data_IF_616161206437
#
_entry.id   IF_616161206437
#
_cell.length_a   1.000
_cell.length_b   1.000
_cell.length_c   1.000
_cell.angle_alpha   90.00
_cell.angle_beta   90.00
_cell.angle_gamma   90.00
#
_symmetry.space_group_name_H-M   'P 1'
#
loop_
_entity.id
_entity.type
_entity.pdbx_description
1 polymer ?
#
# COMPACT_ATOMS: atom_id res chain seq x y z
N UNK A 1 28.23 -12.24 -27.79
CA UNK A 1 27.94 -10.85 -27.15
C UNK A 1 26.69 -10.86 -26.92
N UNK A 2 26.23 -11.09 -25.48
CA UNK A 2 25.23 -10.65 -24.99
C UNK A 2 25.29 -9.06 -24.84
N UNK A 3 24.45 -8.33 -25.34
CA UNK A 3 23.92 -6.90 -25.72
C UNK A 3 23.02 -7.00 -24.22
N UNK A 4 23.49 -6.41 -23.27
CA UNK A 4 22.99 -6.08 -21.62
C UNK A 4 21.70 -4.80 -21.74
N UNK A 5 20.33 -5.23 -22.01
CA UNK A 5 19.90 -4.17 -21.76
C UNK A 5 19.76 -3.64 -20.66
N UNK A 6 20.12 -2.13 -20.28
CA UNK A 6 20.27 -1.99 -18.88
C UNK A 6 18.52 -0.99 -18.72
N UNK A 7 18.27 -1.94 -18.22
CA UNK A 7 16.56 -1.11 -18.15
C UNK A 7 17.35 -0.02 -16.92
N UNK A 8 17.31 1.22 -17.82
CA UNK A 8 17.43 2.42 -17.05
C UNK A 8 16.17 2.53 -16.52
N UNK A 9 15.25 2.66 -14.99
CA UNK A 9 14.01 2.80 -14.40
C UNK A 9 14.17 4.11 -14.20
N UNK A 10 13.79 5.05 -14.67
CA UNK A 10 13.83 6.50 -14.49
C UNK A 10 12.53 6.37 -13.29
N UNK A 11 13.10 6.78 -12.31
CA UNK A 11 12.55 6.99 -10.69
C UNK A 11 11.83 8.71 -11.11
N UNK A 12 10.57 8.29 -11.60
CA UNK A 12 9.79 9.71 -11.31
C UNK A 12 9.28 9.93 -10.08
N UNK A 13 9.67 10.70 -9.61
CA UNK A 13 9.05 11.15 -7.91
C UNK A 13 8.64 12.49 -8.30
N UNK A 14 7.16 11.82 -7.41
CA UNK A 14 5.94 13.28 -7.45
C UNK A 14 6.32 14.15 -6.57
N UNK A 15 7.16 15.13 -6.44
CA UNK A 15 7.20 16.38 -5.56
C UNK A 15 5.30 16.75 -5.08
N UNK A 16 5.37 16.23 -4.03
CA UNK A 16 4.09 16.82 -3.27
C UNK A 16 3.82 18.45 -3.39
N UNK A 17 2.54 18.45 -4.20
CA UNK A 17 2.12 19.85 -4.03
C UNK A 17 1.90 19.87 -3.01
N UNK A 18 1.73 21.94 -2.76
CA UNK A 18 1.19 22.42 -1.41
C UNK A 18 0.37 22.59 -1.46
N UNK A 19 -0.55 21.25 -1.66
CA UNK A 19 -2.13 21.42 -2.26
C UNK A 19 -2.94 22.01 -1.54
N UNK A 20 -3.70 23.18 -1.93
CA UNK A 20 -4.72 24.20 -1.42
C UNK A 20 -5.80 23.59 -0.17
N UNK A 21 -5.76 23.79 0.80
CA UNK A 21 -6.52 23.54 1.93
C UNK A 21 -5.80 22.55 2.68
N UNK A 22 -6.26 22.34 4.06
CA UNK A 22 -6.28 21.46 5.23
C UNK A 22 -6.79 20.23 5.71
N UNK A 23 -7.38 20.23 4.62
CA UNK A 23 -7.95 18.62 4.46
C UNK A 23 -6.97 17.66 4.19
N UNK A 24 -7.29 16.18 4.52
CA UNK A 24 -6.45 14.96 4.31
C UNK A 24 -7.15 13.81 4.97
N UNK A 25 -6.74 12.69 4.08
CA UNK A 25 -7.60 11.52 4.05
C UNK A 25 -5.59 10.88 4.90
N UNK A 26 -6.28 9.69 5.91
CA UNK A 26 -5.61 8.72 6.33
C UNK A 26 -5.72 7.52 5.51
N UNK A 27 -4.65 6.73 4.60
CA UNK A 27 -4.56 6.00 4.04
C UNK A 27 -5.33 4.41 4.48
N UNK A 28 -5.79 3.70 3.78
CA UNK A 28 -6.54 2.16 3.49
C UNK A 28 -4.93 1.62 2.83
N UNK A 29 -4.59 0.39 3.95
CA UNK A 29 -3.23 -0.56 3.16
C UNK A 29 -4.33 -1.37 2.26
N UNK A 30 -3.17 -1.47 0.15
CA UNK A 30 -3.75 -2.23 -0.54
C UNK A 30 -2.93 -3.20 -0.60
N UNK A 31 -3.20 -4.55 -1.00
CA UNK A 31 -2.08 -4.91 -1.71
C UNK A 31 -2.18 -5.58 -2.90
N UNK A 32 -1.44 -5.40 -3.86
CA UNK A 32 -1.39 -6.16 -4.93
C UNK A 32 -0.62 -7.01 -4.96
N UNK A 33 -0.87 -8.38 -5.59
CA UNK A 33 -0.16 -9.63 -6.17
C UNK A 33 0.21 -9.45 -7.83
N UNK A 34 1.20 -9.06 -7.85
CA UNK A 34 2.01 -9.24 -9.49
C UNK A 34 2.30 -10.49 -9.62
N UNK A 35 1.57 -11.29 -10.64
CA UNK A 35 1.78 -12.64 -11.16
C UNK A 35 2.33 -12.89 -12.49
N UNK A 36 3.94 -12.74 -12.74
CA UNK A 36 4.34 -13.02 -13.73
C UNK A 36 4.10 -14.10 -14.30
N UNK A 37 3.61 -13.90 -15.50
CA UNK A 37 2.81 -15.27 -16.03
C UNK A 37 3.75 -15.85 -17.57
N UNK A 38 4.59 -16.41 -17.42
CA UNK A 38 4.89 -17.53 -18.79
C UNK A 38 3.71 -17.61 -19.96
N UNK A 39 4.06 -16.96 -20.94
CA UNK A 39 3.22 -17.41 -22.26
C UNK A 39 4.20 -18.17 -22.99
N UNK A 40 3.77 -19.66 -23.72
CA UNK A 40 4.63 -20.21 -24.49
C UNK A 40 2.99 -20.80 -25.55
N UNK A 41 4.04 -21.34 -26.52
CA UNK A 41 3.47 -22.44 -27.65
C UNK A 41 3.19 -21.66 -28.72
N UNK A 42 2.30 -21.89 -29.74
CA UNK A 42 1.34 -20.94 -30.49
C UNK A 42 0.71 -19.90 -30.39
N UNK A 43 0.70 -18.76 -31.05
CA UNK A 43 -0.46 -17.74 -30.50
C UNK A 43 -1.88 -18.07 -30.39
N UNK A 44 -2.31 -18.62 -31.54
CA UNK A 44 -3.64 -19.83 -31.59
C UNK A 44 -3.73 -20.54 -30.57
N UNK A 45 -2.33 -21.40 -30.11
CA UNK A 45 -2.93 -22.35 -29.04
C UNK A 45 -1.56 -22.09 -27.72
N UNK A 46 -1.83 -20.79 -26.95
CA UNK A 46 -1.13 -20.32 -25.83
C UNK A 46 -1.00 -21.02 -24.67
N UNK A 47 -0.20 -21.57 -24.33
CA UNK A 47 0.05 -21.97 -22.79
C UNK A 47 0.44 -20.87 -21.91
N UNK A 48 -0.29 -21.22 -20.41
CA UNK A 48 -0.19 -20.29 -19.35
C UNK A 48 0.41 -21.22 -18.37
N UNK A 49 1.81 -20.42 -17.79
CA UNK A 49 2.38 -20.55 -16.62
C UNK A 49 3.01 -19.65 -15.78
N UNK A 50 2.10 -19.99 -14.18
CA UNK A 50 2.67 -18.81 -13.07
C UNK A 50 4.39 -18.98 -13.11
N UNK A 51 5.27 -18.12 -13.62
CA UNK A 51 6.60 -18.24 -12.98
C UNK A 51 6.57 -17.74 -11.89
N UNK A 52 6.35 -16.58 -11.47
CA UNK A 52 6.24 -16.34 -9.92
C UNK A 52 5.08 -15.24 -9.23
N UNK A 53 4.96 -15.14 -7.95
CA UNK A 53 4.36 -14.03 -7.66
C UNK A 53 5.29 -13.19 -6.56
N UNK A 54 5.06 -12.02 -6.79
CA UNK A 54 5.19 -11.05 -5.91
C UNK A 54 4.30 -10.18 -5.34
N UNK A 55 4.31 -9.93 -4.30
CA UNK A 55 3.52 -8.64 -3.35
C UNK A 55 4.05 -6.89 -2.82
N UNK A 56 3.44 -6.31 -3.36
CA UNK A 56 3.57 -4.45 -3.19
C UNK A 56 2.40 -4.38 -2.12
N UNK A 57 2.58 -3.08 -1.35
CA UNK A 57 1.83 -2.72 -0.25
C UNK A 57 1.66 -1.27 -0.84
N UNK A 58 0.44 -0.42 -1.23
CA UNK A 58 0.27 0.55 -1.71
C UNK A 58 -1.23 1.26 -0.64
N UNK A 59 -0.96 2.81 -0.75
CA UNK A 59 -2.03 3.32 -0.03
C UNK A 59 -3.08 3.72 -0.58
N UNK A 60 -4.45 4.00 -0.46
CA UNK A 60 -5.49 4.49 -1.08
C UNK A 60 -5.95 5.30 0.27
N UNK A 61 -6.83 6.48 -0.12
CA UNK A 61 -7.47 7.37 0.75
C UNK A 61 -8.75 6.41 1.12
N UNK A 62 -9.03 6.92 2.64
CA UNK A 62 -9.83 6.02 3.41
C UNK A 62 -10.53 7.28 3.39
N UNK A 63 -11.92 7.59 2.36
CA UNK A 63 -13.08 8.91 2.18
C UNK A 63 -13.78 8.76 3.76
N UNK A 64 -13.44 7.78 4.68
CA UNK A 64 -14.38 7.74 6.19
C UNK A 64 -13.57 8.17 6.93
N UNK A 65 -12.35 8.48 6.80
CA UNK A 65 -10.88 8.97 7.51
C UNK A 65 -10.81 10.35 7.06
N UNK A 66 -11.63 11.24 6.96
CA UNK A 66 -11.35 12.90 6.69
C UNK A 66 -11.55 13.28 7.67
N UNK A 67 -9.94 14.16 7.37
CA UNK A 67 -9.67 15.69 8.96
C UNK A 67 -9.10 16.67 8.33
N UNK A 68 -9.59 17.59 8.60
CA UNK A 68 -8.75 18.75 8.69
C UNK A 68 -7.66 19.67 9.51
N UNK A 69 -6.41 19.50 9.26
CA UNK A 69 -5.34 19.99 9.85
C UNK A 69 -5.75 21.57 10.57
N UNK A 70 -5.50 21.89 11.84
CA UNK A 70 -5.53 23.20 12.60
C UNK A 70 -4.56 24.14 12.39
N UNK A 71 -4.72 25.02 11.33
CA UNK A 71 -3.46 25.91 10.98
C UNK A 71 -4.02 27.47 11.49
N UNK A 72 -3.12 27.39 12.45
CA UNK A 72 -3.85 28.30 13.55
C UNK A 72 -2.33 29.50 13.73
N UNK A 73 -2.73 30.46 14.87
CA UNK A 73 -1.35 31.58 15.31
C UNK A 73 -0.23 30.54 16.52
N UNK A 74 -1.43 29.68 17.24
CA UNK A 74 -1.22 29.61 18.34
C UNK A 74 -0.63 28.22 18.17
N UNK A 75 -0.90 27.13 17.21
CA UNK A 75 0.12 26.13 16.72
C UNK A 75 0.87 26.33 15.96
N UNK A 76 2.44 25.44 15.70
CA UNK A 76 3.33 25.42 14.93
C UNK A 76 3.49 24.35 13.96
N UNK A 77 2.11 24.77 13.41
CA UNK A 77 1.41 23.81 12.12
C UNK A 77 1.78 24.99 10.89
N UNK A 78 2.81 24.74 10.43
CA UNK A 78 2.82 26.25 9.10
C UNK A 78 2.02 25.37 7.57
N UNK A 79 2.13 24.28 7.84
CA UNK A 79 1.50 23.30 6.30
C UNK A 79 1.72 21.98 6.76
N UNK A 80 0.59 21.44 5.67
CA UNK A 80 0.95 19.87 5.30
C UNK A 80 1.42 19.16 4.26
N UNK A 81 1.55 18.44 3.87
CA UNK A 81 1.95 17.91 2.50
C UNK A 81 1.25 16.56 2.24
N UNK A 82 0.46 16.73 0.89
CA UNK A 82 -0.46 15.57 0.68
C UNK A 82 0.13 14.68 -0.89
N UNK A 83 -0.25 13.87 -0.94
CA UNK A 83 -0.10 13.52 -2.44
C UNK A 83 -1.10 13.83 -2.98
N UNK A 84 -1.15 12.97 -4.16
CA UNK A 84 -2.26 13.85 -5.58
C UNK A 84 -3.69 13.56 -4.98
N UNK A 85 -3.56 12.32 -4.52
CA UNK A 85 -4.93 11.12 -4.12
C UNK A 85 -5.40 12.46 -2.50
N UNK A 86 -4.80 13.12 -1.71
CA UNK A 86 -5.15 14.02 -0.67
C UNK A 86 -4.36 12.86 0.77
N UNK A 87 -4.18 12.21 0.37
CA UNK A 87 -3.37 11.32 1.49
C UNK A 87 -2.31 11.95 2.63
N UNK A 88 -2.67 11.96 3.78
CA UNK A 88 -1.18 12.74 4.16
C UNK A 88 -0.35 12.30 3.71
N UNK A 89 1.40 12.91 3.74
CA UNK A 89 2.71 12.17 4.00
C UNK A 89 3.56 13.20 4.97
N UNK A 90 2.99 14.02 5.18
CA UNK A 90 3.98 15.17 6.26
C UNK A 90 3.26 16.24 6.72
N UNK A 91 4.08 16.90 7.66
CA UNK A 91 3.94 17.70 8.52
C UNK A 91 4.76 18.85 8.83
N UNK A 92 4.87 20.28 8.37
CA UNK A 92 6.02 20.97 8.32
C UNK A 92 6.86 20.43 7.54
N UNK A 93 7.18 19.35 6.58
CA UNK A 93 7.97 18.42 5.52
C UNK A 93 7.61 18.20 4.14
N UNK A 94 8.06 18.67 3.11
CA UNK A 94 7.60 18.18 1.99
C UNK A 94 8.57 16.57 2.00
N UNK A 95 7.61 15.83 1.54
CA UNK A 95 7.72 14.83 1.34
C UNK A 95 7.63 14.29 0.35
N UNK A 96 8.51 13.41 -0.66
CA UNK A 96 9.19 12.79 -2.53
C UNK A 96 8.12 11.77 -2.05
N UNK A 97 7.16 11.54 -2.59
CA UNK A 97 6.43 9.86 -3.14
C UNK A 97 7.08 9.34 -4.32
N UNK A 98 7.31 8.37 -4.10
CA UNK A 98 7.52 7.66 -5.35
C UNK A 98 6.85 7.21 -6.42
N UNK A 99 6.21 7.55 -7.27
CA UNK A 99 5.22 7.50 -8.35
C UNK A 99 5.10 6.46 -8.40
N UNK A 100 3.96 5.55 -7.90
CA UNK A 100 3.65 4.01 -8.48
C UNK A 100 3.39 4.08 -10.39
N UNK A 101 4.11 3.50 -10.59
CA UNK A 101 3.64 3.25 -11.80
C UNK A 101 2.28 1.92 -12.36
N UNK A 102 1.65 3.33 -13.45
CA UNK A 102 0.61 2.82 -13.49
C UNK A 102 0.69 1.23 -14.16
N UNK A 103 -0.46 0.61 -13.84
CA UNK A 103 -0.30 -1.02 -14.15
C UNK A 103 -0.45 -0.81 -15.68
N UNK A 104 0.53 -1.20 -16.75
CA UNK A 104 1.01 -1.86 -17.64
C UNK A 104 -0.13 -2.54 -18.88
N UNK A 105 -0.76 -2.04 -19.84
CA UNK A 105 -1.50 -2.37 -20.58
C UNK A 105 -0.67 -4.17 -20.78
N UNK A 106 -1.43 -5.39 -20.88
CA UNK A 106 -0.84 -6.41 -21.02
C UNK A 106 -0.56 -6.25 -22.68
N UNK A 107 0.36 -6.98 -22.83
CA UNK A 107 0.86 -6.53 -24.39
C UNK A 107 0.15 -7.79 -24.96
N UNK A 108 -0.68 -7.84 -26.27
CA UNK A 108 -1.37 -8.56 -26.95
C UNK A 108 -0.04 -9.77 -27.72
N UNK A 109 -0.23 -10.56 -27.74
CA UNK A 109 0.70 -11.72 -27.99
C UNK A 109 0.48 -11.90 -29.77
N UNK A 110 1.76 -11.55 -30.34
CA UNK A 110 1.68 -11.88 -31.62
C UNK A 110 3.09 -12.64 -32.13
N UNK A 111 3.75 -13.05 -30.95
CA UNK A 111 4.90 -13.96 -31.32
C UNK A 111 4.26 -15.19 -30.78
N UNK A 112 5.05 -16.10 -31.50
CA UNK A 112 4.88 -17.96 -30.62
C UNK A 112 6.21 -18.17 -29.85
N UNK A 113 7.16 -16.89 -29.39
CA UNK A 113 8.47 -16.85 -28.82
C UNK A 113 7.70 -16.79 -27.29
N UNK A 114 8.64 -17.50 -26.12
CA UNK A 114 7.86 -17.25 -24.80
C UNK A 114 8.29 -15.96 -24.18
N UNK A 115 7.59 -15.48 -23.86
CA UNK A 115 7.95 -14.26 -23.32
C UNK A 115 6.89 -13.84 -21.81
N UNK A 116 6.84 -13.13 -20.60
CA UNK A 116 6.28 -12.99 -19.63
C UNK A 116 5.97 -11.96 -18.97
N UNK A 117 4.31 -11.92 -19.01
CA UNK A 117 3.90 -11.02 -18.81
C UNK A 117 3.28 -10.62 -17.07
N UNK A 118 2.93 -9.37 -16.83
CA UNK A 118 2.48 -9.19 -15.23
C UNK A 118 0.92 -9.63 -15.37
N UNK A 119 0.75 -9.75 -14.23
CA UNK A 119 -0.58 -9.86 -14.40
C UNK A 119 -1.53 -9.19 -12.68
N UNK A 120 -1.53 -8.09 -12.27
CA UNK A 120 -2.29 -7.60 -11.04
C UNK A 120 -3.31 -7.94 -10.41
N UNK A 121 -3.67 -8.73 -9.52
CA UNK A 121 -5.11 -8.68 -8.61
C UNK A 121 -4.39 -8.02 -7.70
N UNK A 122 -5.61 -7.26 -7.14
CA UNK A 122 -5.87 -6.10 -5.64
C UNK A 122 -6.69 -6.36 -4.97
N UNK A 123 -6.24 -6.50 -3.70
CA UNK A 123 -7.43 -6.31 -2.27
C UNK A 123 -6.77 -5.65 -1.53
N UNK A 124 -8.00 -5.06 -1.09
CA UNK A 124 -8.17 -4.12 0.28
C UNK A 124 -8.76 -5.25 1.38
N UNK A 125 -8.03 -5.22 2.23
CA UNK A 125 -8.51 -5.85 3.46
C UNK A 125 -9.29 -4.73 4.55
N UNK A 126 -10.62 -5.35 5.09
CA UNK A 126 -10.94 -4.77 5.89
C UNK A 126 -11.04 -5.29 7.05
N UNK A 127 -11.03 -6.68 7.09
CA UNK A 127 -10.81 -7.60 8.46
C UNK A 127 -10.09 -8.79 8.04
N UNK A 128 -9.55 -9.56 8.73
CA UNK A 128 -8.67 -10.87 8.47
C UNK A 128 -9.37 -11.81 7.72
N UNK A 129 -9.68 -12.46 6.81
CA UNK A 129 -9.99 -13.66 5.69
C UNK A 129 -9.40 -14.57 5.49
N UNK A 130 -9.82 -15.90 5.25
CA UNK A 130 -9.27 -16.45 5.16
C UNK A 130 -9.86 -17.31 3.65
N UNK A 131 -8.84 -18.28 3.18
CA UNK A 131 -8.45 -18.73 1.84
C UNK A 131 -9.69 -17.65 0.94
N UNK A 132 -8.98 -16.72 0.61
CA UNK A 132 -10.15 -15.76 -0.64
C UNK A 132 -9.19 -16.15 -1.99
N UNK A 133 -10.03 -16.63 -2.81
CA UNK A 133 -9.59 -16.91 -4.32
C UNK A 133 -9.19 -15.69 -4.79
N UNK A 134 -7.92 -15.21 -5.80
CA UNK A 134 -7.60 -14.19 -6.48
C UNK A 134 -6.66 -14.32 -7.47
N UNK A 135 -6.74 -15.34 -7.85
CA UNK A 135 -6.06 -15.54 -9.45
C UNK A 135 -6.74 -17.77 -9.57
N UNK A 136 -6.56 -17.66 -10.88
CA UNK A 136 -7.04 -18.65 -11.21
C UNK A 136 -6.46 -19.06 -12.67
N UNK A 137 -5.06 -20.24 -12.51
CA UNK A 137 -4.59 -19.94 -14.36
C UNK A 137 -4.67 -21.78 -14.75
N UNK A 138 -5.72 -21.80 -15.75
CA UNK A 138 -5.76 -22.40 -16.85
C UNK A 138 -4.49 -22.83 -17.79
N UNK A 139 -4.45 -23.88 -18.35
CA UNK A 139 -2.66 -23.83 -18.60
C UNK A 139 -3.19 -23.52 -20.42
N UNK A 140 -4.14 -23.62 -20.76
CA UNK A 140 -4.40 -23.64 -22.39
C UNK A 140 -6.08 -22.69 -22.54
N UNK A 141 -6.34 -22.31 -21.30
CA UNK A 141 -7.56 -20.80 -21.76
C UNK A 141 -7.06 -19.88 -20.88
N UNK A 142 -6.00 -19.76 -19.74
CA UNK A 142 -5.51 -18.42 -19.66
C UNK A 142 -5.64 -18.04 -18.24
N UNK A 143 -5.68 -16.59 -17.07
CA UNK A 143 -5.50 -16.30 -16.34
C UNK A 143 -6.57 -16.13 -15.95
N UNK A 144 -7.53 -15.84 -14.97
CA UNK A 144 -8.46 -15.29 -14.37
C UNK A 144 -8.46 -15.19 -13.59
N UNK A 145 -8.93 -13.77 -12.69
CA UNK A 145 -9.07 -13.37 -11.45
C UNK A 145 -10.44 -13.96 -10.62
N UNK A 146 -9.86 -14.24 -9.40
CA UNK A 146 -11.17 -14.76 -8.73
C UNK A 146 -10.89 -16.61 -8.76
N UNK A 147 -11.95 -17.00 -8.43
CA UNK A 147 -12.72 -18.40 -8.20
C UNK A 147 -12.36 -18.88 -9.89
N UNK A 148 -12.01 -20.80 -9.26
CA UNK A 148 -11.79 -21.48 -10.38
C UNK A 148 -10.90 -22.87 -9.53
N UNK A 149 -11.02 -24.00 -10.45
CA UNK A 149 -10.37 -25.17 -9.99
C UNK A 149 -9.45 -24.91 -9.36
N UNK A 150 -9.96 -26.05 -7.49
CA UNK A 150 -9.02 -25.94 -6.58
C UNK A 150 -7.47 -26.33 -7.08
N UNK A 151 -7.07 -26.72 -7.54
CA UNK A 151 -5.56 -27.32 -8.21
C UNK A 151 -5.20 -25.86 -8.94
N UNK A 152 -5.55 -25.04 -9.83
CA UNK A 152 -4.95 -24.20 -10.18
C UNK A 152 -5.27 -22.82 -9.60
N UNK A 153 -5.95 -22.98 -8.82
CA UNK A 153 -6.47 -21.25 -7.77
C UNK A 153 -5.62 -21.18 -6.78
N UNK A 154 -4.86 -19.92 -7.21
CA UNK A 154 -4.17 -19.30 -5.62
C UNK A 154 -5.03 -18.51 -4.51
N UNK A 155 -4.66 -19.08 -3.59
CA UNK A 155 -6.15 -18.53 -2.02
C UNK A 155 -4.86 -17.80 -1.55
N UNK A 156 -5.44 -16.44 -0.93
CA UNK A 156 -4.79 -15.64 0.15
C UNK A 156 -5.76 -15.74 1.38
N UNK A 157 -5.00 -16.08 2.80
CA UNK A 157 -5.68 -15.69 3.76
C UNK A 157 -4.53 -14.64 4.61
N UNK A 158 -5.66 -13.33 5.30
CA UNK A 158 -4.71 -12.50 5.90
C UNK A 158 -5.33 -12.84 7.52
N UNK A 159 -4.66 -13.23 8.22
CA UNK A 159 -4.71 -12.98 9.47
C UNK A 159 -4.44 -11.50 10.34
N UNK A 160 -5.10 -11.35 11.35
CA UNK A 160 -5.11 -9.77 12.18
C UNK A 160 -4.26 -10.49 13.07
N UNK A 161 -3.05 -9.98 13.67
CA UNK A 161 -2.16 -10.72 14.59
C UNK A 161 -3.02 -9.71 16.28
N UNK A 162 -3.35 -8.29 15.80
CA UNK A 162 -4.05 -7.96 17.07
C UNK A 162 -2.89 -7.15 17.51
N UNK A 163 -2.01 -6.94 17.19
CA UNK A 163 -0.83 -6.00 17.34
C UNK A 163 -0.26 -5.20 16.78
N UNK A 164 -0.85 -3.94 17.79
CA UNK A 164 -0.51 -2.29 17.11
C UNK A 164 0.57 -1.38 16.99
N UNK A 165 0.80 -1.38 15.85
CA UNK A 165 2.70 -0.61 15.81
C UNK A 165 2.36 0.27 17.14
N UNK A 166 3.35 0.55 17.25
CA UNK A 166 4.04 1.44 18.55
C UNK A 166 5.20 2.40 17.93
N UNK A 167 5.38 3.67 18.39
CA UNK A 167 6.38 4.44 17.39
C UNK A 167 7.45 4.22 18.51
N UNK A 168 8.71 4.53 18.18
CA UNK A 168 9.84 3.85 18.76
C UNK A 168 10.19 5.43 19.25
N UNK A 169 9.39 6.58 18.50
CA UNK A 169 9.97 8.00 18.91
C UNK A 169 8.63 8.44 20.04
N UNK A 170 8.75 8.80 21.09
CA UNK A 170 7.60 8.96 22.65
C UNK A 170 6.79 9.63 22.32
N UNK A 171 5.75 9.19 21.61
CA UNK A 171 4.42 9.93 21.61
C UNK A 171 4.26 9.26 23.45
N UNK A 172 4.45 9.85 24.51
CA UNK A 172 3.71 9.39 25.82
C UNK A 172 2.21 10.75 26.03
N UNK A 173 1.11 10.11 24.89
CA UNK A 173 -0.16 10.80 25.02
C UNK A 173 -0.45 10.64 26.63
N UNK A 174 -0.51 11.44 27.63
CA UNK A 174 -1.28 11.38 28.87
C UNK A 174 -2.84 11.37 28.12
N UNK A 175 -3.39 10.44 28.24
CA UNK A 175 -5.22 10.72 28.43
C UNK A 175 -5.41 12.05 28.41
N UNK A 176 -5.67 12.86 27.75
CA UNK A 176 -6.91 13.96 27.69
C UNK A 176 -7.77 13.97 26.36
N UNK A 177 -8.60 15.30 26.47
CA UNK A 177 -9.96 15.47 25.70
C UNK A 177 -9.54 15.66 24.38
N UNK A 178 -10.28 14.77 23.60
CA UNK A 178 -10.05 14.28 22.16
C UNK A 178 -10.20 16.06 20.88
N UNK A 179 -10.86 16.65 21.72
CA UNK A 179 -10.97 18.14 21.01
C UNK A 179 -9.92 18.82 20.83
N UNK A 180 -8.71 18.98 21.38
CA UNK A 180 -7.03 19.40 21.27
C UNK A 180 -6.80 18.69 20.12
N UNK A 181 -7.00 17.58 19.67
CA UNK A 181 -5.89 17.30 18.46
C UNK A 181 -5.88 18.15 17.17
N UNK A 182 -4.59 18.11 16.92
CA UNK A 182 -4.71 19.27 15.61
C UNK A 182 -4.01 18.24 14.47
N UNK A 183 -3.50 17.17 14.50
CA UNK A 183 -3.32 15.94 13.41
C UNK A 183 -3.78 14.52 13.90
N UNK A 184 -4.35 13.61 13.21
CA UNK A 184 -4.13 12.32 13.01
C UNK A 184 -3.75 11.54 12.21
N UNK A 185 -3.45 10.49 12.92
CA UNK A 185 -2.16 9.57 12.92
C UNK A 185 -2.70 8.09 12.29
N UNK A 186 -2.27 6.66 11.52
CA UNK A 186 -2.69 6.01 11.45
C UNK A 186 -1.61 5.20 12.44
N UNK A 187 -2.02 4.30 13.53
CA UNK A 187 -0.98 3.20 14.09
C UNK A 187 -1.21 2.25 13.73
N UNK A 188 -0.50 1.37 12.47
CA UNK A 188 -1.37 0.30 11.53
C UNK A 188 -1.14 -1.24 12.68
N UNK A 189 -1.91 -1.92 12.64
CA UNK A 189 -2.07 -3.65 12.73
C UNK A 189 -1.15 -4.34 12.20
N UNK A 190 -0.06 -5.33 12.89
CA UNK A 190 0.35 -6.34 12.47
C UNK A 190 -0.60 -7.45 11.72
N UNK A 191 -0.36 -7.71 10.78
CA UNK A 191 -0.77 -8.79 10.02
C UNK A 191 0.18 -10.44 9.56
N UNK A 192 -0.61 -11.20 9.56
CA UNK A 192 0.41 -12.24 8.51
C UNK A 192 -0.68 -12.66 7.33
N UNK A 193 -0.02 -12.32 6.34
CA UNK A 193 -0.05 -12.26 5.29
C UNK A 193 0.21 -14.00 4.17
N UNK A 194 -0.80 -15.19 4.11
CA UNK A 194 -0.63 -16.16 3.59
C UNK A 194 -1.14 -16.47 2.36
N UNK A 195 0.42 -17.03 1.10
CA UNK A 195 -0.91 -17.40 -0.32
C UNK A 195 -0.40 -18.79 -0.34
N UNK A 196 -1.10 -19.64 -1.03
CA UNK A 196 -1.44 -20.90 -1.41
C UNK A 196 -1.39 -20.98 -2.70
N UNK A 197 -1.61 -21.79 -3.20
CA UNK A 197 -2.16 -22.65 -4.50
C UNK A 197 -2.93 -23.89 -4.45
N UNK A 198 -4.16 -23.91 -4.50
CA UNK A 198 -4.98 -25.19 -4.32
C UNK A 198 -4.83 -25.80 -2.48
N UNK A 199 -3.89 -26.66 -2.42
CA UNK A 199 -4.23 -26.62 -0.92
C UNK A 199 -2.29 -27.01 -0.60
N UNK A 200 -1.25 -26.21 -1.32
CA UNK A 200 -0.08 -26.32 -1.42
C UNK A 200 0.12 -24.41 -1.11
N UNK A 201 1.19 -24.75 0.51
CA UNK A 201 1.46 -23.32 0.31
C UNK A 201 2.35 -22.79 0.10
N UNK A 202 2.60 -21.81 -0.39
CA UNK A 202 3.59 -20.66 -1.40
C UNK A 202 4.40 -20.23 -0.32
N UNK A 203 3.43 -19.06 0.30
CA UNK A 203 4.77 -17.81 1.02
C UNK A 203 3.80 -17.76 3.01
N UNK A 204 4.45 -16.90 3.57
CA UNK A 204 3.71 -16.29 4.60
C UNK A 204 4.78 -15.07 4.56
N UNK A 205 4.14 -14.13 5.17
CA UNK A 205 5.03 -12.49 5.40
C UNK A 205 3.87 -11.76 6.69
N UNK A 206 4.91 -11.43 7.80
CA UNK A 206 4.45 -10.19 8.44
C UNK A 206 4.28 -8.76 7.39
N UNK A 207 2.71 -7.71 7.72
CA UNK A 207 2.98 -6.84 6.79
C UNK A 207 1.76 -5.93 8.04
N UNK A 208 2.24 -4.50 7.93
CA UNK A 208 1.20 -3.74 8.32
C UNK A 208 0.23 -3.13 7.28
N UNK A 209 -1.02 -3.29 8.24
CA UNK A 209 -2.20 -3.20 7.59
C UNK A 209 -2.62 -2.04 8.62
N UNK A 210 -3.00 -0.69 7.87
CA UNK A 210 -3.87 0.42 8.65
C UNK A 210 -4.74 0.05 9.08
N UNK A 211 -6.12 -0.78 8.18
CA UNK A 211 -6.91 -1.42 9.11
C UNK A 211 -6.97 -2.29 10.05
N UNK A 212 -6.35 -2.74 10.45
CA UNK A 212 -6.14 -3.27 11.59
C UNK A 212 -5.74 -2.54 12.83
N UNK A 213 -5.36 -2.30 12.53
CA UNK A 213 -4.58 -1.03 13.90
C UNK A 213 -5.76 -0.38 14.22
N UNK A 214 -5.37 1.40 14.96
CA UNK A 214 -6.20 2.53 15.00
C UNK A 214 -5.81 3.90 14.71
N UNK A 215 -6.64 4.61 15.21
CA UNK A 215 -6.29 6.19 14.63
C UNK A 215 -5.83 6.80 15.84
N UNK A 216 -4.99 7.44 15.93
CA UNK A 216 -4.50 8.15 16.83
C UNK A 216 -4.31 9.72 16.94
N UNK A 217 -4.75 10.38 17.77
CA UNK A 217 -4.77 11.92 17.72
C UNK A 217 -3.70 12.54 18.32
N UNK A 218 -2.51 13.30 17.17
CA UNK A 218 -1.58 13.74 18.22
C UNK A 218 -2.01 15.52 18.53
N UNK A 219 -2.21 15.62 19.99
CA UNK A 219 -2.37 16.32 20.44
C UNK A 219 -1.40 17.81 20.11
N UNK A 220 -2.20 19.14 20.08
CA UNK A 220 -1.74 20.57 20.20
C UNK A 220 -0.44 20.79 20.69
N UNK A 221 -0.19 20.67 21.59
CA UNK A 221 0.84 20.44 22.76
C UNK A 221 2.01 20.12 21.56
N UNK A 222 2.34 18.98 21.09
CA UNK A 222 3.36 18.41 19.97
C UNK A 222 3.52 19.59 18.98
N UNK A 223 2.57 21.03 18.88
CA UNK A 223 2.86 21.80 18.46
C UNK A 223 3.02 23.07 19.16
N UNK A 224 3.12 23.02 20.13
CA UNK A 224 3.05 24.22 20.89
C UNK A 224 3.74 25.22 20.49
N UNK A 225 3.73 27.03 19.94
CA UNK A 225 4.51 28.19 19.66
C UNK A 225 5.86 27.75 20.31
N UNK A 226 6.60 28.18 18.90
CA UNK A 226 8.47 28.01 19.38
C UNK A 226 8.69 26.63 19.23
N UNK A 227 7.96 25.33 19.36
CA UNK A 227 9.01 24.20 18.77
C UNK A 227 8.46 23.67 17.55
N UNK A 228 9.72 23.47 16.67
CA UNK A 228 10.16 23.10 15.36
C UNK A 228 9.54 21.73 15.03
N UNK A 229 8.40 20.89 15.09
CA UNK A 229 8.13 20.03 15.15
C UNK A 229 8.03 20.00 13.28
N UNK A 230 8.15 18.34 13.01
CA UNK A 230 8.04 18.02 11.53
C UNK A 230 7.77 16.56 11.36
N UNK A 231 6.71 15.89 10.63
CA UNK A 231 6.33 14.97 10.62
C UNK A 231 6.19 14.07 9.29
N UNK A 232 7.29 12.65 9.39
CA UNK A 232 6.58 12.21 7.65
C UNK A 232 6.13 10.78 8.11
N UNK A 233 5.08 10.42 7.56
CA UNK A 233 4.25 9.72 7.36
C UNK A 233 4.44 8.33 5.98
N UNK A 234 4.21 7.38 6.57
CA UNK A 234 4.04 5.81 5.53
C UNK A 234 2.59 6.28 4.58
N UNK A 235 2.89 6.75 3.26
CA UNK A 235 2.14 6.59 1.76
C UNK A 235 1.02 5.48 2.32
N UNK A 236 1.48 4.31 2.60
CA UNK A 236 0.98 3.09 2.65
C UNK A 236 0.27 3.09 3.87
N UNK A 237 0.45 3.07 4.94
CA UNK A 237 0.46 2.65 6.36
C UNK A 237 -0.47 3.68 7.32
N UNK A 238 0.02 4.93 6.54
CA UNK A 238 -0.25 6.32 7.53
C UNK A 238 0.04 6.47 8.62
N UNK A 239 1.68 5.44 9.45
CA UNK A 239 2.34 5.32 10.11
C UNK A 239 3.08 6.76 10.63
N UNK A 240 3.12 7.00 11.46
CA UNK A 240 4.78 8.03 11.90
C UNK A 240 5.69 7.58 11.51
N UNK A 241 6.81 7.56 10.59
CA UNK A 241 7.98 7.36 10.12
C UNK A 241 8.99 8.19 11.11
N UNK A 242 8.52 9.31 11.14
CA UNK A 242 9.49 10.52 11.75
C UNK A 242 8.95 11.50 12.79
N UNK A 243 9.92 11.82 13.93
CA UNK A 243 9.54 13.23 14.17
C UNK A 243 11.03 13.86 14.66
N UNK A 244 10.63 14.99 13.66
CA UNK A 244 12.07 15.91 14.75
C UNK A 244 10.83 17.11 14.98
#
# INVERSE_FOLDING_TARGET
MRKGILSIIAMLFAVCATAQGNDYYLPMTGIEFIFEIKRSGPVDNTEYAIESVRTSLFGVPDETKHYKANIDKDHSIDFICKNDDGVLLGVNKEVKQKKQEKVKDIKERVSSEPDIVEISAIYIPVKGVKRVPICNVIRDQGVFLGEGELANTYYLSIKDNHEVYTPQATIKTKKNKKDDANIFVNLPGKATLTLEKGKNFLLTQEIYVAQFGKVEAINGIFFEKGQKYSLELSPTTGELKMLK
#
